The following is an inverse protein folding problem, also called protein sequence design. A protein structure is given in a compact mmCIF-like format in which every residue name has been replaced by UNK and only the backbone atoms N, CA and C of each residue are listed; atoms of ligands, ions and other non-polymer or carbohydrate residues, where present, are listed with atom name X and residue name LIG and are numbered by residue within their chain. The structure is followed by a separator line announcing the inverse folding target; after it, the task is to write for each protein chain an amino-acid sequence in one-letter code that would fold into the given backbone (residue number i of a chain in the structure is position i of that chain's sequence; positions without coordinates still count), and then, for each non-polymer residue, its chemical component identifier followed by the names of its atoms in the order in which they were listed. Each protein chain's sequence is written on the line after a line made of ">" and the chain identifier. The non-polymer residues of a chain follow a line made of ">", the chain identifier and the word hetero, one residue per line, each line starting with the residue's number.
data_IF_153233184554
#
_entry.id   IF_153233184554
#
_cell.length_a   1.000
_cell.length_b   1.000
_cell.length_c   1.000
_cell.angle_alpha   90.00
_cell.angle_beta   90.00
_cell.angle_gamma   90.00
#
_symmetry.space_group_name_H-M   'P 1'
#
loop_
_entity.id
_entity.type
_entity.pdbx_description
1 polymer ?
#
# COMPACT_ATOMS: atom_id res chain seq x y z
N UNK A 1 2.19 22.92 -22.36
CA UNK A 1 2.25 21.25 -22.19
C UNK A 1 2.52 20.90 -20.95
N UNK A 2 2.29 20.48 -19.70
CA UNK A 2 2.75 19.92 -18.44
C UNK A 2 4.04 19.25 -18.52
N UNK A 3 5.46 19.01 -18.36
CA UNK A 3 6.38 18.23 -18.38
C UNK A 3 6.60 18.13 -16.74
N UNK A 4 6.44 16.38 -16.30
CA UNK A 4 7.06 16.26 -15.40
C UNK A 4 8.51 15.35 -15.75
N UNK A 5 9.27 15.70 -14.74
CA UNK A 5 10.58 14.52 -14.24
C UNK A 5 10.61 14.19 -13.19
N UNK A 6 10.82 12.43 -12.96
CA UNK A 6 10.93 12.38 -11.94
C UNK A 6 12.37 11.98 -11.95
N UNK A 7 12.83 11.95 -10.16
CA UNK A 7 14.18 11.77 -10.32
C UNK A 7 14.55 11.04 -8.79
N UNK A 8 15.63 9.88 -8.85
CA UNK A 8 15.69 8.91 -7.55
C UNK A 8 14.81 8.36 -8.12
N UNK A 9 14.27 7.80 -9.13
CA UNK A 9 13.54 6.53 -9.25
C UNK A 9 14.47 5.55 -9.01
N UNK A 10 13.89 4.31 -8.41
CA UNK A 10 14.86 3.11 -8.22
C UNK A 10 14.87 2.20 -9.61
N UNK A 11 15.83 1.60 -9.81
CA UNK A 11 16.66 1.20 -11.05
C UNK A 11 15.31 -0.51 -11.38
N UNK A 12 15.24 -1.21 -10.53
CA UNK A 12 14.01 -1.97 -10.47
C UNK A 12 12.79 -1.38 -10.81
N UNK A 13 11.89 -0.25 -10.24
CA UNK A 13 10.82 0.11 -10.70
C UNK A 13 10.83 0.51 -12.37
N UNK A 14 11.82 1.09 -12.92
CA UNK A 14 12.32 1.56 -13.93
C UNK A 14 12.20 0.39 -15.12
N UNK A 15 13.27 -0.44 -14.39
CA UNK A 15 12.85 -1.88 -15.21
C UNK A 15 11.54 -2.29 -15.52
N UNK A 16 10.99 -2.63 -14.40
CA UNK A 16 9.29 -2.83 -14.22
C UNK A 16 8.52 -2.40 -15.58
N UNK A 17 8.69 -1.12 -15.36
CA UNK A 17 7.74 0.00 -16.18
C UNK A 17 8.70 -0.62 -17.44
N UNK A 18 9.45 -0.57 -17.63
CA UNK A 18 10.22 -0.28 -19.57
C UNK A 18 9.31 -2.25 -19.80
N UNK A 19 9.40 -3.50 -19.32
CA UNK A 19 8.70 -4.51 -19.51
C UNK A 19 7.15 -4.36 -19.65
N UNK A 20 6.93 -3.52 -18.53
CA UNK A 20 5.12 -3.07 -18.72
C UNK A 20 4.89 -2.28 -20.33
N UNK A 21 5.32 -1.29 -20.84
CA UNK A 21 5.59 -0.32 -21.55
C UNK A 21 5.69 -1.56 -23.06
N UNK A 22 6.56 -2.05 -22.93
CA UNK A 22 7.14 -3.28 -23.89
C UNK A 22 5.85 -4.23 -24.30
N UNK A 23 5.01 -4.77 -23.01
CA UNK A 23 4.20 -5.40 -23.11
C UNK A 23 2.83 -4.44 -23.69
N UNK A 24 2.93 -3.57 -23.42
CA UNK A 24 1.76 -3.00 -23.78
C UNK A 24 1.85 -1.85 -25.03
N UNK A 25 3.44 -2.61 -25.76
CA UNK A 25 3.68 -1.87 -26.77
C UNK A 25 3.71 -0.06 -27.15
N UNK A 26 3.65 -0.01 -25.99
CA UNK A 26 3.46 1.88 -25.70
C UNK A 26 5.21 2.36 -25.33
N UNK A 27 4.99 3.66 -25.32
CA UNK A 27 6.97 4.41 -25.04
C UNK A 27 6.40 4.68 -23.34
N UNK A 28 7.87 4.40 -22.91
CA UNK A 28 7.69 4.43 -21.32
C UNK A 28 6.98 6.17 -20.86
N UNK A 29 7.10 6.96 -21.58
CA UNK A 29 6.50 8.06 -21.43
C UNK A 29 4.63 7.85 -21.00
N UNK A 30 4.02 7.46 -22.18
CA UNK A 30 2.85 6.68 -22.50
C UNK A 30 2.74 6.24 -20.72
N UNK A 31 3.23 4.69 -20.59
CA UNK A 31 3.17 3.88 -19.58
C UNK A 31 3.00 4.40 -18.39
N UNK A 32 3.96 5.37 -18.13
CA UNK A 32 4.28 5.87 -16.49
C UNK A 32 3.06 6.87 -16.72
N UNK A 33 2.33 7.96 -17.52
CA UNK A 33 1.06 8.54 -17.86
C UNK A 33 0.27 7.64 -17.04
N UNK A 34 -0.05 6.44 -18.12
CA UNK A 34 -1.66 5.64 -17.74
C UNK A 34 -1.37 5.02 -16.19
N UNK A 35 0.22 5.27 -16.03
CA UNK A 35 -0.17 4.36 -14.82
C UNK A 35 0.15 5.39 -13.55
N UNK A 36 -0.02 6.41 -13.78
CA UNK A 36 -0.42 8.09 -12.62
C UNK A 36 -1.74 7.94 -12.96
N UNK A 37 -2.27 8.10 -14.04
CA UNK A 37 -3.56 8.24 -14.00
C UNK A 37 -4.69 7.10 -13.10
N UNK A 38 -4.20 5.66 -13.29
CA UNK A 38 -4.33 4.48 -12.66
C UNK A 38 -4.58 5.03 -11.27
N UNK A 39 -3.41 5.17 -10.61
CA UNK A 39 -3.04 5.65 -9.30
C UNK A 39 -4.34 6.87 -8.70
N UNK A 40 -4.41 7.80 -9.47
CA UNK A 40 -5.31 9.17 -8.99
C UNK A 40 -6.94 8.25 -9.11
N UNK A 41 -7.09 7.51 -10.10
CA UNK A 41 -8.48 6.99 -10.03
C UNK A 41 -8.47 5.87 -8.65
N UNK A 42 -7.40 5.54 -8.01
CA UNK A 42 -7.83 5.01 -6.90
C UNK A 42 -7.82 5.59 -5.95
N UNK A 43 -7.44 6.64 -5.82
CA UNK A 43 -7.34 7.70 -4.66
C UNK A 43 -8.72 8.19 -5.02
N UNK A 44 -9.37 8.75 -5.65
CA UNK A 44 -10.41 9.60 -6.62
C UNK A 44 -11.83 8.91 -5.95
N UNK A 45 -11.90 7.38 -5.06
CA UNK A 45 -12.77 6.76 -4.17
C UNK A 45 -12.12 7.06 -3.01
N UNK A 46 -13.16 8.37 -2.22
CA UNK A 46 -13.31 8.00 -1.57
C UNK A 46 -14.48 7.67 -0.80
N UNK A 47 -14.46 6.70 0.71
CA UNK A 47 -15.89 6.29 1.06
C UNK A 47 -15.70 4.63 0.39
N UNK A 48 -15.75 3.70 1.18
CA UNK A 48 -16.52 3.61 2.73
C UNK A 48 -17.83 3.70 2.80
N UNK A 49 -18.55 3.07 2.57
CA UNK A 49 -19.66 2.34 3.51
C UNK A 49 -20.07 3.20 4.43
N UNK A 50 -20.73 4.70 3.94
CA UNK A 50 -21.41 5.40 4.46
C UNK A 50 -22.85 5.79 3.62
N UNK A 51 -24.10 4.85 4.16
CA UNK A 51 -25.33 4.76 3.96
C UNK A 51 -26.49 5.70 2.89
N UNK A 52 -26.30 4.90 1.61
CA UNK A 52 -27.68 4.09 1.42
C UNK A 52 -27.98 2.95 1.63
N UNK A 53 -29.21 2.83 2.65
CA UNK A 53 -29.76 0.71 2.28
C UNK A 53 -29.99 0.57 1.25
N UNK A 54 -29.16 0.35 0.46
CA UNK A 54 -28.89 -0.47 -0.84
C UNK A 54 -30.05 -1.56 0.06
N UNK A 55 -31.18 -1.84 -0.64
CA UNK A 55 -32.12 -3.03 0.01
C UNK A 55 -31.45 -4.39 -0.37
N UNK A 56 -30.90 -4.94 0.66
CA UNK A 56 -30.22 -6.14 1.42
C UNK A 56 -31.45 -6.89 -0.13
N UNK A 57 -30.71 -7.24 -1.51
CA UNK A 57 -30.86 -8.19 -1.91
C UNK A 57 -32.11 -9.56 -1.24
N UNK A 58 -33.25 -9.36 -1.54
CA UNK A 58 -34.17 -10.64 -1.11
C UNK A 58 -32.99 -11.90 -0.82
N UNK A 59 -33.13 -12.76 0.35
CA UNK A 59 -32.04 -13.44 0.83
C UNK A 59 -32.20 -14.53 -0.54
N UNK A 60 -31.15 -14.35 -0.84
CA UNK A 60 -30.05 -15.71 -2.26
C UNK A 60 -30.52 -16.30 -1.69
N UNK A 61 -31.21 -17.36 -2.32
CA UNK A 61 -31.18 -18.33 -2.26
C UNK A 61 -30.11 -19.25 -1.65
N UNK A 62 -29.60 -19.69 -0.78
CA UNK A 62 -28.45 -20.38 -0.12
C UNK A 62 -27.74 -20.85 -1.02
N UNK A 63 -28.37 -21.69 -1.02
CA UNK A 63 -28.09 -23.12 -2.03
C UNK A 63 -27.43 -22.22 -3.59
N UNK A 64 -28.43 -21.11 -3.86
CA UNK A 64 -27.71 -20.54 -5.59
C UNK A 64 -26.63 -20.02 -5.05
N UNK A 65 -26.35 -19.17 -4.06
CA UNK A 65 -25.40 -18.52 -3.33
C UNK A 65 -24.32 -19.30 -3.50
N UNK A 66 -24.18 -20.03 -3.40
CA UNK A 66 -23.00 -21.49 -2.59
C UNK A 66 -22.63 -21.86 -4.05
N UNK A 67 -23.82 -22.10 -4.76
CA UNK A 67 -23.83 -22.61 -6.07
C UNK A 67 -22.51 -22.15 -6.83
N UNK A 68 -22.76 -20.43 -6.54
CA UNK A 68 -21.90 -19.05 -7.55
C UNK A 68 -20.68 -19.05 -7.24
N UNK A 69 -20.19 -19.20 -5.47
CA UNK A 69 -18.66 -19.52 -4.73
C UNK A 69 -18.28 -20.59 -5.35
N UNK A 70 -18.95 -21.62 -5.36
CA UNK A 70 -18.27 -22.95 -6.04
C UNK A 70 -17.71 -22.54 -7.77
N UNK A 71 -18.37 -22.30 -8.47
CA UNK A 71 -17.99 -22.40 -9.69
C UNK A 71 -17.24 -21.30 -9.96
N UNK A 72 -17.15 -20.30 -8.87
CA UNK A 72 -16.04 -18.94 -9.32
C UNK A 72 -14.79 -19.47 -8.68
N UNK A 73 -14.81 -21.02 -7.56
CA UNK A 73 -13.83 -21.45 -7.04
C UNK A 73 -13.22 -22.35 -8.22
N UNK A 74 -13.94 -23.35 -8.71
CA UNK A 74 -13.22 -24.22 -9.92
C UNK A 74 -13.08 -23.37 -11.14
N UNK A 75 -13.38 -22.06 -11.49
CA UNK A 75 -12.58 -21.36 -12.38
C UNK A 75 -11.27 -20.74 -12.37
N UNK A 76 -10.83 -21.10 -10.75
CA UNK A 76 -9.74 -20.29 -10.60
C UNK A 76 -9.12 -21.12 -9.03
N UNK A 77 -8.52 -22.29 -9.27
CA UNK A 77 -7.60 -23.31 -8.51
C UNK A 77 -6.77 -22.53 -7.93
N UNK A 78 -6.05 -21.85 -8.49
CA UNK A 78 -5.10 -20.91 -7.47
C UNK A 78 -5.22 -19.72 -6.87
N UNK A 79 -6.31 -19.07 -7.02
CA UNK A 79 -6.69 -18.28 -5.71
C UNK A 79 -8.23 -18.45 -4.55
N UNK A 80 -8.64 -19.59 -4.77
CA UNK A 80 -9.06 -20.11 -3.75
C UNK A 80 -7.87 -21.03 -2.75
N UNK A 81 -6.64 -20.36 -2.38
CA UNK A 81 -5.80 -20.99 -1.11
C UNK A 81 -7.59 -21.03 -0.47
N UNK A 82 -7.94 -22.56 -0.78
CA UNK A 82 -8.35 -23.57 0.21
C UNK A 82 -8.29 -22.59 1.40
N UNK A 83 -9.31 -21.87 2.37
CA UNK A 83 -9.45 -20.96 3.10
C UNK A 83 -8.81 -22.18 4.44
N UNK A 84 -7.42 -22.11 4.32
CA UNK A 84 -6.72 -22.83 5.60
C UNK A 84 -7.31 -22.58 6.70
N UNK A 85 -8.18 -23.10 7.43
CA UNK A 85 -8.84 -23.21 9.38
C UNK A 85 -7.58 -22.68 9.39
N UNK A 86 -7.74 -21.19 9.99
CA UNK A 86 -6.05 -20.79 10.65
C UNK A 86 -6.03 -21.81 11.91
N UNK A 87 -4.42 -22.58 11.72
CA UNK A 87 -4.88 -23.79 12.39
C UNK A 87 -4.55 -23.41 14.40
N UNK A 88 -4.65 -21.56 14.38
CA UNK A 88 -4.84 -21.58 15.76
C UNK A 88 -6.12 -21.32 16.26
N UNK A 89 -6.27 -22.13 17.58
CA UNK A 89 -7.50 -22.46 17.99
C UNK A 89 -8.15 -21.03 18.19
N UNK A 90 -9.58 -20.75 18.47
CA UNK A 90 -10.34 -19.65 19.17
C UNK A 90 -9.35 -18.57 20.11
N UNK A 91 -9.15 -19.43 21.41
CA UNK A 91 -8.08 -19.19 22.79
C UNK A 91 -6.93 -17.89 22.19
N UNK A 92 -6.43 -19.07 21.05
CA UNK A 92 -5.10 -17.92 20.90
C UNK A 92 -5.38 -16.72 19.74
N UNK A 93 -6.43 -16.64 18.93
CA UNK A 93 -6.73 -16.18 18.33
C UNK A 93 -7.23 -14.83 19.12
N UNK A 94 -8.23 -15.09 20.13
CA UNK A 94 -8.68 -14.19 21.11
C UNK A 94 -7.35 -13.68 21.95
N UNK A 95 -6.58 -14.49 22.27
CA UNK A 95 -5.27 -14.00 23.25
C UNK A 95 -4.19 -13.12 22.29
N UNK A 96 -4.44 -12.84 20.66
CA UNK A 96 -3.53 -12.07 20.03
C UNK A 96 -4.53 -10.65 19.92
N UNK A 97 -5.71 -10.48 19.57
CA UNK A 97 -6.72 -9.34 19.67
C UNK A 97 -6.47 -9.01 21.35
N UNK A 98 -6.37 -9.29 21.97
CA UNK A 98 -6.19 -8.59 23.37
C UNK A 98 -4.81 -8.01 23.60
N UNK A 99 -3.74 -8.68 22.58
CA UNK A 99 -2.64 -8.27 23.31
C UNK A 99 -2.80 -6.99 21.95
N UNK A 100 -3.08 -6.92 20.90
CA UNK A 100 -3.53 -5.38 19.70
C UNK A 100 -4.02 -5.04 20.81
N UNK A 101 -5.74 -5.14 21.53
CA UNK A 101 -5.76 -3.58 22.30
C UNK A 101 -5.63 -3.02 23.16
N UNK A 102 -4.20 -4.23 23.92
CA UNK A 102 -3.40 -3.67 24.83
C UNK A 102 -2.52 -3.02 23.71
N UNK A 103 -1.89 -3.00 22.81
CA UNK A 103 -0.90 -1.98 21.43
C UNK A 103 -1.34 -1.25 21.46
N UNK A 104 -2.55 -1.32 21.15
CA UNK A 104 -3.44 0.11 20.47
C UNK A 104 -3.79 1.20 21.89
N UNK A 105 -3.85 0.67 22.67
CA UNK A 105 -4.50 1.42 24.07
C UNK A 105 -2.84 2.79 24.22
N UNK A 106 -1.39 2.04 23.88
CA UNK A 106 -0.31 2.85 23.76
C UNK A 106 -0.70 3.91 23.06
N UNK A 107 -0.95 3.48 21.40
CA UNK A 107 -1.14 4.98 20.63
C UNK A 107 -2.25 5.58 21.62
N UNK A 108 -2.08 6.84 21.79
CA UNK A 108 -3.04 7.87 22.03
C UNK A 108 -2.50 8.57 21.16
N UNK A 109 -3.65 9.48 20.48
CA UNK A 109 -3.81 10.86 19.68
C UNK A 109 -4.44 10.73 18.43
N UNK A 110 -4.55 11.63 18.09
CA UNK A 110 -4.74 11.50 16.25
C UNK A 110 -4.32 10.86 15.56
N UNK A 111 -4.72 10.08 14.14
CA UNK A 111 -3.83 9.03 13.27
C UNK A 111 -2.75 10.14 12.71
N UNK A 112 -1.99 9.39 12.73
CA UNK A 112 -0.75 9.60 12.06
C UNK A 112 -0.91 9.97 10.83
N UNK A 113 -0.72 11.47 10.20
CA UNK A 113 -0.85 11.65 8.91
C UNK A 113 0.32 11.03 8.01
N UNK A 114 -0.17 10.68 6.69
CA UNK A 114 0.73 10.25 5.57
C UNK A 114 2.04 11.19 5.97
N UNK A 115 1.78 12.55 5.77
CA UNK A 115 2.77 13.54 6.16
C UNK A 115 3.49 13.56 6.76
N UNK A 116 3.22 13.19 8.03
CA UNK A 116 3.91 13.52 9.39
C UNK A 116 4.69 12.06 9.31
N UNK A 117 4.76 10.70 8.80
CA UNK A 117 5.36 9.34 8.67
C UNK A 117 6.53 10.23 7.47
N UNK A 118 6.04 10.92 6.33
CA UNK A 118 6.48 10.98 5.41
C UNK A 118 8.04 11.68 6.13
N UNK A 119 7.85 13.00 7.01
CA UNK A 119 8.76 13.82 7.50
C UNK A 119 9.23 12.93 8.86
N UNK A 120 9.10 12.07 9.03
CA UNK A 120 9.52 11.13 10.44
C UNK A 120 10.71 10.69 9.37
N UNK A 121 10.49 10.06 8.57
CA UNK A 121 11.55 9.23 7.53
C UNK A 121 12.54 10.00 7.07
N UNK A 122 12.09 11.37 6.38
CA UNK A 122 13.19 11.80 5.94
C UNK A 122 14.17 12.51 7.25
N UNK A 123 13.86 12.63 8.26
CA UNK A 123 14.64 13.03 9.59
C UNK A 123 15.20 11.95 10.34
N UNK A 124 14.91 10.83 10.14
CA UNK A 124 15.81 9.93 10.37
C UNK A 124 17.15 9.55 9.29
N UNK A 125 16.74 9.65 7.88
CA UNK A 125 17.15 9.69 6.55
C UNK A 125 18.56 10.79 6.69
N UNK A 126 18.94 11.95 7.52
CA UNK A 126 19.87 12.43 7.51
C UNK A 126 20.72 11.98 8.16
N UNK A 127 21.84 11.60 8.02
CA UNK A 127 23.09 11.60 8.68
C UNK A 127 23.54 12.80 9.73
N UNK A 128 23.96 13.15 11.07
CA UNK A 128 24.04 14.30 11.70
C UNK A 128 25.47 14.22 10.85
N UNK A 129 25.66 15.44 9.64
CA UNK A 129 26.64 16.02 9.31
C UNK A 129 28.19 16.39 10.12
N UNK A 130 28.78 15.64 9.58
CA UNK A 130 29.98 15.57 10.76
C UNK A 130 30.71 17.42 9.88
N UNK A 131 30.55 17.97 11.91
CA UNK A 131 31.10 19.39 11.97
C UNK A 131 32.21 19.76 10.91
N UNK A 132 32.33 20.59 10.06
CA UNK A 132 33.60 20.76 9.22
C UNK A 132 34.77 21.10 10.33
N UNK A 133 35.74 20.36 10.21
CA UNK A 133 36.62 20.41 11.04
C UNK A 133 37.61 21.85 10.67
N UNK A 134 37.34 22.99 11.74
CA UNK A 134 37.85 24.03 10.96
C UNK A 134 39.13 23.84 10.85
N UNK A 135 39.82 25.04 9.71
CA UNK A 135 40.89 25.49 9.46
C UNK A 135 41.64 25.35 9.96
N UNK A 136 42.73 24.67 10.26
CA UNK A 136 44.07 24.84 11.43
C UNK A 136 44.94 26.04 10.51
N UNK A 137 44.71 26.97 10.95
CA UNK A 137 46.05 28.19 10.68
C UNK A 137 46.89 27.61 10.95
N UNK A 138 47.67 27.29 9.91
CA UNK A 138 49.60 27.05 10.23
C UNK A 138 50.09 28.40 9.61
N UNK A 139 50.97 29.17 10.81
CA UNK A 139 51.66 30.01 11.01
C UNK A 139 52.63 30.35 9.68
N UNK A 140 52.65 31.71 9.46
CA UNK A 140 53.78 32.00 8.42
C UNK A 140 55.23 31.97 8.67
N UNK A 141 55.81 31.59 8.04
CA UNK A 141 57.78 31.44 8.18
C UNK A 141 58.19 31.38 6.92
#
# INVERSE_FOLDING_TARGET
>A
MATLTLRNVPDDLVARLKERAKRHRRSLNNETIAALELADAAEASPAGSGGMPQPVPPLVDREAALAKIRAIQARFPGTARAAQVDPRTPEEIQAELDRFAELRSHFKGPPVTTEEIIAAIERESHPRELEPLIPLQQPQS
#
